data_IF_527526025158
#
_entry.id   IF_527526025158
#
_cell.length_a   1.000
_cell.length_b   1.000
_cell.length_c   1.000
_cell.angle_alpha   90.00
_cell.angle_beta   90.00
_cell.angle_gamma   90.00
#
_symmetry.space_group_name_H-M   'P 1'
#
loop_
_entity.id
_entity.type
_entity.pdbx_description
1 polymer ?
#
# COMPACT_ATOMS: atom_id res chain seq x y z
N UNK A 1 3.74 -30.11 55.19
CA UNK A 1 3.76 -30.30 53.61
C UNK A 1 2.36 -30.32 53.34
N UNK A 2 1.24 -28.96 52.86
CA UNK A 2 -0.12 -29.50 52.10
C UNK A 2 -0.44 -30.09 51.11
N UNK A 3 -0.89 -31.30 50.67
CA UNK A 3 -1.57 -31.09 49.23
C UNK A 3 -2.63 -30.54 49.23
N UNK A 4 -3.02 -29.56 48.18
CA UNK A 4 -4.12 -29.44 47.90
C UNK A 4 -4.30 -29.97 46.77
N UNK A 5 -6.16 -30.61 47.19
CA UNK A 5 -6.47 -31.61 46.11
C UNK A 5 -7.21 -30.87 45.12
N UNK A 6 -6.99 -30.76 43.86
CA UNK A 6 -7.49 -29.89 42.82
C UNK A 6 -8.44 -31.09 41.98
N UNK A 7 -10.13 -30.66 42.70
CA UNK A 7 -10.85 -31.07 42.04
C UNK A 7 -11.44 -30.57 40.73
N UNK A 8 -11.46 -31.29 39.39
CA UNK A 8 -11.75 -30.88 38.06
C UNK A 8 -13.14 -31.06 37.50
N UNK A 9 -13.68 -29.92 37.43
CA UNK A 9 -15.52 -30.16 37.53
C UNK A 9 -15.49 -30.28 35.99
N UNK A 10 -15.57 -31.45 35.39
CA UNK A 10 -15.77 -31.73 34.24
C UNK A 10 -17.68 -30.81 33.44
N UNK A 11 -17.54 -29.82 32.86
CA UNK A 11 -18.62 -29.80 32.47
C UNK A 11 -19.13 -30.39 31.04
N UNK A 12 -20.34 -30.64 31.23
CA UNK A 12 -20.86 -31.63 29.94
C UNK A 12 -20.82 -30.83 28.78
N UNK A 13 -20.35 -30.81 27.87
CA UNK A 13 -20.11 -30.72 26.64
C UNK A 13 -21.51 -30.64 25.90
N UNK A 14 -22.07 -29.35 25.94
CA UNK A 14 -23.28 -29.27 25.05
C UNK A 14 -23.05 -29.10 23.50
N UNK A 15 -23.52 -29.87 23.08
CA UNK A 15 -23.61 -30.36 21.58
C UNK A 15 -23.99 -29.11 20.60
N UNK A 16 -23.15 -28.32 20.53
CA UNK A 16 -23.16 -27.52 19.30
C UNK A 16 -23.33 -28.28 17.90
N UNK A 17 -24.34 -28.20 16.80
CA UNK A 17 -24.81 -28.70 15.88
C UNK A 17 -23.40 -28.20 14.96
N UNK A 18 -22.78 -28.86 14.47
CA UNK A 18 -21.68 -28.60 13.55
C UNK A 18 -22.72 -28.57 12.47
N UNK A 19 -22.64 -27.74 11.85
CA UNK A 19 -22.96 -26.58 10.44
C UNK A 19 -21.64 -27.27 9.86
N UNK A 20 -20.91 -28.26 9.90
CA UNK A 20 -20.40 -29.05 8.51
C UNK A 20 -20.79 -28.22 7.41
N UNK A 21 -20.41 -27.37 6.74
CA UNK A 21 -20.08 -27.28 5.37
C UNK A 21 -18.88 -28.29 5.10
N UNK A 22 -19.47 -29.38 4.25
CA UNK A 22 -18.60 -30.45 3.59
C UNK A 22 -17.88 -29.75 2.71
N UNK A 23 -16.68 -29.20 2.74
CA UNK A 23 -15.76 -28.63 2.06
C UNK A 23 -15.26 -30.38 1.24
N UNK A 24 -16.52 -30.42 0.22
CA UNK A 24 -15.89 -31.69 -0.35
C UNK A 24 -14.61 -32.07 -0.30
N UNK A 25 -14.31 -33.18 -0.32
CA UNK A 25 -13.21 -33.70 -0.34
C UNK A 25 -12.77 -34.13 -1.72
N UNK A 26 -13.61 -33.76 -2.53
CA UNK A 26 -13.20 -34.20 -4.27
C UNK A 26 -12.72 -32.74 -4.69
N UNK A 27 -12.43 -31.54 -3.99
CA UNK A 27 -11.86 -30.63 -4.62
C UNK A 27 -10.50 -30.65 -4.49
N UNK A 28 -9.75 -31.66 -3.86
CA UNK A 28 -8.46 -31.40 -3.94
C UNK A 28 -7.80 -32.39 -4.59
N UNK A 29 -7.88 -32.79 -5.29
CA UNK A 29 -7.64 -34.23 -6.56
C UNK A 29 -7.90 -33.91 -7.42
N UNK A 30 -8.45 -32.60 -8.02
CA UNK A 30 -8.06 -32.04 -9.68
C UNK A 30 -7.08 -31.29 -9.26
N UNK A 31 -6.01 -31.93 -9.65
CA UNK A 31 -4.74 -30.81 -9.80
C UNK A 31 -4.66 -29.32 -10.73
N UNK A 32 -5.96 -29.36 -11.75
CA UNK A 32 -5.97 -28.08 -12.14
C UNK A 32 -6.61 -27.17 -11.49
N UNK A 33 -7.49 -27.57 -10.19
CA UNK A 33 -8.37 -26.90 -9.66
C UNK A 33 -6.93 -25.85 -8.87
N UNK A 34 -5.77 -26.89 -7.81
CA UNK A 34 -5.09 -26.43 -7.10
C UNK A 34 -4.00 -25.27 -8.21
N UNK A 35 -3.87 -26.29 -9.41
CA UNK A 35 -3.01 -24.58 -9.88
C UNK A 35 -3.68 -23.82 -10.35
N UNK A 36 -5.10 -23.50 -10.43
CA UNK A 36 -5.60 -22.10 -10.82
C UNK A 36 -5.81 -21.26 -9.65
N UNK A 37 -6.05 -21.72 -8.69
CA UNK A 37 -5.48 -21.03 -7.22
C UNK A 37 -4.24 -20.53 -6.44
N UNK A 38 -3.71 -21.30 -6.99
CA UNK A 38 -1.72 -20.88 -6.65
C UNK A 38 -1.74 -20.03 -7.61
N UNK A 39 -2.22 -19.96 -8.70
CA UNK A 39 -1.81 -19.14 -9.74
C UNK A 39 -2.75 -17.72 -9.37
N UNK A 40 -3.95 -17.46 -9.07
CA UNK A 40 -4.72 -16.60 -8.30
C UNK A 40 -4.16 -16.16 -6.99
N UNK A 41 -3.47 -17.00 -5.99
CA UNK A 41 -3.08 -15.76 -5.06
C UNK A 41 -1.37 -15.35 -5.44
N UNK A 42 -0.55 -16.44 -6.49
CA UNK A 42 0.39 -15.79 -6.53
C UNK A 42 -0.06 -13.96 -7.68
N UNK A 43 -0.67 -14.17 -7.93
CA UNK A 43 -1.45 -13.01 -9.04
C UNK A 43 -1.49 -11.67 -8.10
N UNK A 44 -2.25 -12.41 -6.79
CA UNK A 44 -2.73 -11.20 -6.10
C UNK A 44 -1.55 -11.03 -4.97
N UNK A 45 -0.53 -11.58 -4.34
CA UNK A 45 0.86 -11.56 -3.72
C UNK A 45 1.37 -10.74 -4.40
N UNK A 46 1.67 -10.74 -5.78
CA UNK A 46 2.44 -9.91 -6.64
C UNK A 46 1.99 -9.10 -6.77
N UNK A 47 0.60 -8.44 -7.25
CA UNK A 47 0.53 -6.91 -6.69
C UNK A 47 0.36 -6.53 -5.53
N UNK A 48 -0.01 -7.14 -4.50
CA UNK A 48 0.41 -6.73 -2.84
C UNK A 48 1.87 -5.87 -2.50
N UNK A 49 2.56 -6.84 -3.25
CA UNK A 49 3.84 -6.97 -2.68
C UNK A 49 4.56 -5.44 -3.73
N UNK A 50 4.24 -5.66 -5.37
CA UNK A 50 4.66 -4.41 -5.74
C UNK A 50 3.94 -2.95 -5.37
N UNK A 51 2.56 -3.08 -4.69
CA UNK A 51 2.38 -1.76 -4.08
C UNK A 51 2.90 -1.25 -2.54
N UNK A 52 3.43 -2.64 -2.05
CA UNK A 52 4.34 -2.29 -0.90
C UNK A 52 5.32 -1.77 -1.28
N UNK A 53 6.28 -2.04 -2.15
CA UNK A 53 7.26 -1.54 -2.52
C UNK A 53 7.13 -0.40 -3.14
N UNK A 54 6.35 0.03 -3.73
CA UNK A 54 6.23 1.37 -4.23
C UNK A 54 5.50 2.77 -3.33
N UNK A 55 5.08 1.89 -2.32
CA UNK A 55 4.82 2.67 -0.88
C UNK A 55 6.02 2.73 -0.10
N UNK A 56 7.02 1.83 -0.54
CA UNK A 56 8.28 2.31 0.45
C UNK A 56 9.12 2.78 -0.16
N UNK A 57 9.13 2.88 -1.34
CA UNK A 57 10.02 4.29 -2.03
C UNK A 57 9.33 5.37 -1.87
N UNK A 58 7.75 5.63 -1.46
CA UNK A 58 7.52 6.95 -1.29
C UNK A 58 7.58 7.44 -0.14
N UNK A 59 7.60 6.45 0.73
CA UNK A 59 8.15 6.97 2.07
C UNK A 59 9.88 7.32 2.42
N UNK A 60 10.29 6.50 1.37
CA UNK A 60 11.82 6.68 1.53
C UNK A 60 11.81 8.19 0.61
N UNK A 61 11.16 8.56 -0.45
CA UNK A 61 11.27 9.75 -0.71
C UNK A 61 11.05 10.93 0.03
N UNK A 62 9.47 10.93 1.20
CA UNK A 62 8.83 11.52 2.32
C UNK A 62 10.36 11.94 3.12
N UNK A 63 10.58 10.48 3.21
CA UNK A 63 11.65 11.44 4.36
C UNK A 63 12.87 11.64 4.19
N UNK A 64 13.65 11.42 3.02
CA UNK A 64 14.49 12.16 2.71
C UNK A 64 14.14 13.67 2.03
N UNK A 65 12.95 14.11 1.94
CA UNK A 65 12.44 14.93 1.71
C UNK A 65 12.13 16.34 2.65
N UNK A 66 11.73 15.57 3.82
CA UNK A 66 10.91 15.95 5.19
C UNK A 66 11.12 15.96 6.47
N UNK A 67 12.06 14.59 6.37
CA UNK A 67 12.64 14.16 7.45
C UNK A 67 13.46 15.05 8.34
N UNK A 68 13.81 15.81 8.08
CA UNK A 68 14.24 16.89 8.93
C UNK A 68 13.07 17.72 9.75
N UNK A 69 11.87 18.06 9.48
CA UNK A 69 10.90 18.46 9.92
C UNK A 69 9.84 17.25 10.40
N UNK A 70 10.03 16.27 10.02
CA UNK A 70 9.11 15.25 10.68
C UNK A 70 9.77 14.84 12.09
N UNK A 71 11.17 14.78 12.12
CA UNK A 71 12.15 13.98 13.46
C UNK A 71 13.06 15.54 14.01
N UNK A 72 11.82 16.67 14.05
CA UNK A 72 12.41 17.42 14.80
C UNK A 72 13.68 17.65 15.76
N UNK A 73 14.66 17.99 15.93
CA UNK A 73 14.81 17.94 17.43
C UNK A 73 14.56 18.29 18.65
N UNK A 74 13.13 19.03 18.81
CA UNK A 74 12.16 18.98 19.47
C UNK A 74 11.71 17.76 20.15
N UNK A 75 11.55 16.97 19.42
CA UNK A 75 10.95 15.42 19.60
C UNK A 75 12.50 14.42 20.24
N UNK A 76 13.62 15.36 20.71
CA UNK A 76 14.86 14.55 20.74
C UNK A 76 15.38 13.39 20.23
N UNK A 77 15.00 13.56 18.63
CA UNK A 77 16.15 13.18 17.75
C UNK A 77 16.74 13.92 16.56
N UNK A 78 17.92 13.63 16.71
CA UNK A 78 18.94 14.13 16.02
C UNK A 78 19.36 12.79 14.69
N UNK A 79 19.30 13.94 13.53
CA UNK A 79 20.04 13.13 12.68
C UNK A 79 21.65 13.22 12.93
N UNK A 80 22.55 11.71 13.05
CA UNK A 80 24.01 11.82 13.28
C UNK A 80 24.35 11.93 11.62
N UNK A 81 25.20 12.69 11.44
CA UNK A 81 25.94 12.74 9.62
C UNK A 81 27.48 12.35 9.75
N UNK A 82 27.54 10.86 9.93
CA UNK A 82 28.03 9.31 10.18
C UNK A 82 28.56 9.75 8.53
N UNK A 83 28.96 10.48 8.20
CA UNK A 83 29.88 11.23 6.58
C UNK A 83 28.92 10.53 5.06
N UNK A 84 27.90 10.14 5.05
CA UNK A 84 27.12 9.55 4.14
C UNK A 84 25.91 8.90 4.26
N UNK A 85 25.23 8.67 5.60
CA UNK A 85 24.20 7.61 6.03
C UNK A 85 23.58 8.55 6.85
N UNK A 86 22.47 8.77 6.83
CA UNK A 86 21.21 9.45 7.18
C UNK A 86 20.43 8.46 8.50
N UNK A 87 21.12 8.38 9.67
CA UNK A 87 20.76 8.08 10.40
C UNK A 87 20.40 9.11 11.88
N UNK A 88 18.76 8.63 11.93
CA UNK A 88 18.11 9.19 13.09
C UNK A 88 18.47 8.45 14.25
N UNK A 89 19.38 9.54 15.24
CA UNK A 89 19.52 9.04 16.78
C UNK A 89 18.09 9.88 17.87
N UNK A 90 17.95 9.07 18.45
CA UNK A 90 16.91 9.83 19.87
C UNK A 90 17.57 9.84 21.03
N UNK A 91 17.69 10.38 21.96
CA UNK A 91 17.74 10.56 23.02
C UNK A 91 16.77 9.64 24.04
N UNK A 92 17.34 9.31 25.17
CA UNK A 92 16.12 8.38 26.17
C UNK A 92 15.19 9.42 26.46
N UNK A 93 14.31 9.73 26.35
CA UNK A 93 13.31 10.33 26.43
C UNK A 93 12.39 10.79 24.96
N UNK A 94 12.65 10.34 24.44
CA UNK A 94 11.59 10.79 22.75
C UNK A 94 11.02 10.44 22.48
N UNK A 95 9.51 11.04 22.38
CA UNK A 95 8.61 10.60 22.43
C UNK A 95 8.12 9.57 21.27
N UNK A 96 8.80 9.33 20.20
CA UNK A 96 8.94 8.90 19.13
C UNK A 96 10.09 8.23 18.45
N UNK A 97 10.41 7.08 18.97
CA UNK A 97 12.04 6.34 18.76
C UNK A 97 11.19 5.41 17.53
N UNK A 98 9.91 5.08 17.46
CA UNK A 98 9.47 3.98 17.09
C UNK A 98 9.59 4.59 15.52
N UNK A 99 9.05 5.74 15.22
CA UNK A 99 9.17 6.51 14.10
C UNK A 99 10.92 6.56 13.20
N UNK A 100 11.64 6.89 14.13
CA UNK A 100 13.24 7.01 13.91
C UNK A 100 13.81 5.64 13.17
N UNK A 101 13.51 4.65 14.27
CA UNK A 101 13.92 3.16 14.15
C UNK A 101 12.99 2.63 12.53
N UNK A 102 11.65 3.30 12.32
CA UNK A 102 11.02 2.67 10.95
C UNK A 102 11.50 3.85 9.75
N UNK A 103 12.26 4.60 10.04
CA UNK A 103 12.98 5.58 8.84
C UNK A 103 13.93 4.93 8.85
N UNK A 104 14.99 4.84 9.56
CA UNK A 104 15.91 4.48 9.72
C UNK A 104 16.17 3.00 8.85
N UNK A 105 15.58 1.60 9.36
CA UNK A 105 14.99 0.76 8.14
C UNK A 105 14.73 0.98 7.24
N UNK A 106 13.78 2.15 7.09
CA UNK A 106 13.17 2.05 5.49
C UNK A 106 14.21 2.63 4.63
N UNK A 107 15.01 3.77 5.11
CA UNK A 107 16.70 4.10 4.69
C UNK A 107 17.75 3.22 3.95
N UNK A 108 17.23 2.30 4.83
CA UNK A 108 18.29 1.39 5.22
C UNK A 108 17.91 0.01 4.14
N UNK A 109 16.59 -0.11 3.90
CA UNK A 109 16.21 -1.17 2.94
C UNK A 109 16.32 -0.87 1.28
N UNK A 110 16.30 0.61 1.03
CA UNK A 110 15.88 0.98 -0.14
C UNK A 110 18.24 1.83 -0.47
N UNK A 111 17.77 3.10 0.09
CA UNK A 111 19.02 3.88 -0.17
C UNK A 111 20.61 3.28 0.17
N UNK A 112 20.74 2.45 1.24
CA UNK A 112 21.37 1.89 1.64
C UNK A 112 21.74 0.42 1.41
N UNK A 113 21.21 -0.40 0.37
CA UNK A 113 20.76 -1.61 -0.15
C UNK A 113 22.46 -1.62 -0.40
N UNK A 114 22.97 -0.94 -1.30
CA UNK A 114 24.08 -1.67 -1.52
C UNK A 114 25.41 -1.23 -1.00
N UNK A 115 25.24 -0.67 0.31
CA UNK A 115 26.49 -0.59 1.54
C UNK A 115 25.89 -1.88 2.54
N UNK A 116 24.73 -2.24 2.61
CA UNK A 116 24.24 -3.06 3.29
C UNK A 116 24.89 -4.50 2.84
N UNK A 117 25.24 -4.52 1.09
CA UNK A 117 25.30 -6.02 0.26
C UNK A 117 27.05 -5.64 0.64
N UNK A 118 27.40 -4.53 0.69
CA UNK A 118 29.06 -4.31 0.77
C UNK A 118 29.48 -4.76 2.32
N UNK A 119 28.68 -4.40 3.46
CA UNK A 119 29.49 -5.06 4.60
C UNK A 119 29.04 -6.30 4.88
N UNK A 120 27.84 -6.91 4.35
CA UNK A 120 27.89 -8.12 4.01
C UNK A 120 29.05 -9.16 3.70
N UNK A 121 29.85 -8.62 2.95
CA UNK A 121 31.27 -9.39 2.03
C UNK A 121 31.74 -9.60 3.39
N UNK A 122 32.37 -8.46 4.15
CA UNK A 122 33.53 -8.14 5.33
C UNK A 122 32.45 -9.16 6.68
N UNK A 123 31.56 -9.05 6.93
CA UNK A 123 30.75 -9.18 7.94
C UNK A 123 30.16 -10.19 8.11
N UNK A 124 30.44 -11.95 8.16
CA UNK A 124 28.98 -12.61 8.26
C UNK A 124 27.68 -12.19 8.73
N UNK A 125 27.63 -11.86 10.04
CA UNK A 125 26.76 -11.75 11.15
C UNK A 125 25.42 -10.69 9.92
N UNK A 126 25.78 -9.62 8.92
CA UNK A 126 25.20 -9.37 8.45
C UNK A 126 24.50 -9.98 7.15
N UNK A 127 24.82 -11.01 6.84
CA UNK A 127 24.83 -11.44 5.41
C UNK A 127 22.96 -12.32 5.59
N UNK A 128 22.13 -12.52 6.10
CA UNK A 128 21.11 -12.42 6.80
C UNK A 128 19.94 -11.25 6.65
N UNK A 129 20.29 -9.83 6.56
CA UNK A 129 20.20 -9.12 6.81
C UNK A 129 20.18 -8.53 5.17
N UNK A 130 21.14 -8.70 4.62
CA UNK A 130 21.95 -8.47 2.92
C UNK A 130 20.45 -9.11 2.11
N UNK A 131 20.78 -10.45 2.09
CA UNK A 131 19.57 -11.43 1.76
C UNK A 131 18.35 -10.97 1.41
N UNK A 132 17.55 -10.33 2.82
CA UNK A 132 16.50 -10.03 2.57
C UNK A 132 16.04 -8.45 1.80
N UNK A 133 17.18 -7.56 1.95
CA UNK A 133 17.64 -6.36 1.18
C UNK A 133 17.48 -6.60 -0.33
N UNK A 134 18.24 -7.61 -0.36
CA UNK A 134 18.48 -8.17 -1.89
C UNK A 134 17.02 -8.92 -2.45
N UNK A 135 16.31 -9.56 -1.69
CA UNK A 135 15.27 -10.06 -1.69
C UNK A 135 14.02 -9.40 -2.35
N UNK A 136 13.77 -8.24 -1.34
CA UNK A 136 12.91 -7.02 -1.20
C UNK A 136 12.71 -6.78 -2.84
N UNK A 137 14.24 -6.12 -3.04
CA UNK A 137 14.77 -5.72 -4.61
C UNK A 137 14.21 -6.67 -5.64
N UNK A 138 14.86 -7.74 -5.62
CA UNK A 138 14.91 -8.96 -6.63
C UNK A 138 13.40 -9.11 -7.22
N UNK A 139 12.32 -9.27 -6.08
CA UNK A 139 10.59 -9.42 -6.49
C UNK A 139 10.32 -8.35 -6.52
N UNK A 140 10.49 -6.96 -5.45
CA UNK A 140 9.73 -5.88 -5.31
C UNK A 140 9.43 -5.11 -6.10
N UNK A 141 11.20 -4.82 -7.10
CA UNK A 141 10.93 -3.97 -7.85
C UNK A 141 10.56 -4.13 -9.18
N UNK A 142 10.37 -5.57 -9.85
CA UNK A 142 9.65 -6.18 -10.98
C UNK A 142 8.28 -5.95 -10.82
N UNK A 143 7.91 -6.16 -9.61
CA UNK A 143 6.37 -6.73 -9.05
C UNK A 143 6.12 -4.99 -8.97
N UNK A 144 6.66 -4.29 -8.58
CA UNK A 144 6.34 -2.47 -8.77
C UNK A 144 6.17 -2.00 -9.93
N UNK A 145 7.10 -2.23 -11.39
CA UNK A 145 7.32 -2.14 -12.59
C UNK A 145 6.04 -2.33 -13.56
N UNK A 146 5.83 -3.62 -13.17
CA UNK A 146 4.03 -3.98 -13.75
C UNK A 146 3.11 -3.96 -13.34
N UNK A 147 3.23 -2.82 -11.94
CA UNK A 147 2.22 -2.15 -11.55
C UNK A 147 1.91 -1.18 -12.21
N UNK A 148 2.81 -0.48 -12.24
CA UNK A 148 3.09 1.31 -12.71
C UNK A 148 2.77 1.26 -14.37
N UNK A 149 3.53 0.06 -15.32
CA UNK A 149 2.69 -0.25 -16.41
C UNK A 149 1.49 -0.28 -17.12
N UNK A 150 0.67 -1.43 -15.89
CA UNK A 150 -0.89 -1.57 -15.58
C UNK A 150 -1.83 -0.23 -15.61
N UNK A 151 -1.12 0.41 -15.03
CA UNK A 151 -1.69 1.60 -14.03
C UNK A 151 -1.85 2.80 -14.87
N UNK A 152 -0.26 2.99 -15.54
CA UNK A 152 -0.45 3.79 -16.46
C UNK A 152 -1.39 3.92 -17.92
N UNK A 153 -1.06 2.11 -18.49
CA UNK A 153 -2.16 2.27 -19.51
C UNK A 153 -3.77 2.98 -19.30
N UNK A 154 -3.84 1.78 -17.97
CA UNK A 154 -5.44 2.73 -17.39
C UNK A 154 -5.64 4.07 -17.36
N UNK A 155 -4.98 4.63 -17.38
CA UNK A 155 -4.88 5.77 -16.85
C UNK A 155 -5.16 6.76 -18.15
N UNK A 156 -4.07 6.55 -19.20
CA UNK A 156 -3.99 6.62 -20.65
C UNK A 156 -5.41 6.20 -21.15
N UNK A 157 -5.91 5.57 -21.00
CA UNK A 157 -7.22 5.01 -21.60
C UNK A 157 -8.13 5.61 -21.24
N UNK A 158 -8.07 5.87 -19.79
CA UNK A 158 -9.43 7.13 -19.33
C UNK A 158 -9.01 8.78 -19.78
N UNK A 159 -7.97 8.76 -20.05
CA UNK A 159 -7.67 10.03 -20.15
C UNK A 159 -8.07 10.29 -22.04
N UNK A 160 -7.73 8.93 -23.10
CA UNK A 160 -7.83 9.29 -23.94
C UNK A 160 -9.71 8.76 -23.92
N UNK A 161 -9.95 8.30 -23.45
CA UNK A 161 -11.73 8.11 -23.65
C UNK A 161 -12.56 9.47 -22.55
N UNK A 162 -11.68 9.81 -22.43
CA UNK A 162 -12.12 11.52 -22.06
C UNK A 162 -12.95 12.25 -23.05
N UNK A 163 -14.25 12.45 -23.16
CA UNK A 163 -14.32 12.96 -24.60
C UNK A 163 -14.12 14.78 -24.38
N UNK A 164 -13.71 14.67 -25.50
CA UNK A 164 -13.16 16.26 -25.65
C UNK A 164 -14.00 16.61 -27.08
N UNK A 165 -15.58 17.19 -26.69
CA UNK A 165 -16.29 17.68 -27.12
C UNK A 165 -17.74 17.73 -26.22
N UNK A 166 -17.59 18.55 -25.57
CA UNK A 166 -18.98 19.54 -25.25
C UNK A 166 -19.60 20.15 -26.91
N UNK A 167 -19.91 19.78 -27.71
CA UNK A 167 -20.03 20.50 -28.89
C UNK A 167 -20.59 21.85 -28.76
N UNK A 168 -20.00 22.41 -28.88
CA UNK A 168 -20.82 24.55 -28.82
C UNK A 168 -21.46 24.19 -30.17
N UNK A 169 -23.17 23.90 -29.42
CA UNK A 169 -24.05 24.08 -30.16
C UNK A 169 -24.95 25.43 -29.61
N UNK A 170 -24.53 26.41 -29.99
CA UNK A 170 -25.25 27.24 -30.56
C UNK A 170 -26.98 27.91 -30.99
N UNK A 171 -27.95 27.69 -30.18
CA UNK A 171 -29.36 27.70 -31.01
C UNK A 171 -29.37 29.23 -31.91
N UNK A 172 -28.89 29.12 -33.27
CA UNK A 172 -29.32 30.03 -34.45
C UNK A 172 -30.57 30.34 -34.42
N UNK A 173 -30.93 32.04 -34.42
CA UNK A 173 -31.90 32.44 -34.86
C UNK A 173 -32.70 31.99 -35.43
N UNK A 174 -33.77 31.44 -35.64
CA UNK A 174 -34.80 31.74 -36.73
C UNK A 174 -35.76 32.27 -36.35
N UNK A 175 -35.70 34.04 -36.39
CA UNK A 175 -36.73 34.55 -36.63
C UNK A 175 -37.92 34.55 -37.52
N UNK A 176 -39.19 34.78 -37.33
CA UNK A 176 -40.42 34.62 -38.13
C UNK A 176 -41.61 35.45 -37.27
N UNK A 177 -41.22 36.52 -37.60
CA UNK A 177 -42.54 37.56 -37.25
C UNK A 177 -44.03 37.44 -36.82
N UNK A 178 -43.71 38.12 -36.05
CA UNK A 178 -44.90 39.46 -36.02
C UNK A 178 -46.18 39.60 -37.04
N UNK A 179 -46.96 39.45 -36.65
CA UNK A 179 -47.65 41.10 -35.71
C UNK A 179 -49.49 40.50 -35.11
N UNK A 180 -49.85 41.11 -34.26
CA UNK A 180 -51.00 41.91 -34.28
C UNK A 180 -51.55 42.40 -32.66
N UNK A 181 -51.20 43.64 -32.20
CA UNK A 181 -51.99 44.48 -31.09
C UNK A 181 -52.96 44.74 -31.08
N UNK A 182 -54.11 44.71 -30.51
CA UNK A 182 -55.37 45.27 -30.24
C UNK A 182 -55.46 45.93 -28.93
N UNK A 183 -55.64 46.78 -28.62
CA UNK A 183 -55.79 47.48 -27.36
C UNK A 183 -57.43 47.66 -26.43
N UNK A 184 -57.38 47.91 -25.51
CA UNK A 184 -58.68 48.80 -24.76
C UNK A 184 -60.16 47.81 -24.68
N UNK A 185 -60.31 47.86 -23.47
CA UNK A 185 -61.02 48.55 -22.64
C UNK A 185 -61.96 47.48 -21.47
N UNK A 186 -62.40 48.78 -20.44
CA UNK A 186 -62.61 48.77 -18.81
C UNK A 186 -64.21 48.37 -19.23
N UNK A 187 -64.79 47.70 -17.75
CA UNK A 187 -65.93 47.51 -17.70
C UNK A 187 -65.82 47.35 -15.95
N UNK A 188 -66.55 48.65 -15.07
CA UNK A 188 -67.05 48.72 -14.01
C UNK A 188 -66.44 47.55 -12.60
#
# INVERSE_FOLDING_TARGET
MRQDTITFTQRPFAEHPFTGRLVSAGALTDGAGVRARLEADARLALRTLGVFYIALWGITWLILAYGGELLRPDHGCRLEGLSALFLWHCTGGAHLPVVADLANGVLASTVWAPLVVLTAAVQPEVRLVAFLVVGLHVVGLPAALLIAIRGGERLCDRIARRPSGAPSGAPSATAASDPASEPSLAVA
#
